data_IF_254876044263
#
_entry.id   IF_254876044263
#
_cell.length_a   1.000
_cell.length_b   1.000
_cell.length_c   1.000
_cell.angle_alpha   90.00
_cell.angle_beta   90.00
_cell.angle_gamma   90.00
#
_symmetry.space_group_name_H-M   'P 1'
#
loop_
_entity.id
_entity.type
_entity.pdbx_description
1 polymer ?
#
# COMPACT_ATOMS: atom_id res chain seq x y z
N UNK A 1 5.33 56.56 28.88
CA UNK A 1 5.02 55.71 27.54
C UNK A 1 6.19 55.15 27.06
N UNK A 2 6.53 54.14 27.38
CA UNK A 2 7.76 53.78 26.26
C UNK A 2 7.24 53.72 24.86
N UNK A 3 7.82 53.40 23.73
CA UNK A 3 7.53 53.63 22.29
C UNK A 3 8.01 51.53 22.75
N UNK A 4 6.87 50.95 22.53
CA UNK A 4 7.05 49.80 21.97
C UNK A 4 7.39 49.56 20.87
N UNK A 5 8.98 49.27 20.74
CA UNK A 5 10.05 48.26 19.64
C UNK A 5 8.98 47.45 19.23
N UNK A 6 8.60 47.37 17.94
CA UNK A 6 7.96 46.66 17.05
C UNK A 6 8.65 45.25 17.19
N UNK A 7 7.44 43.97 16.90
CA UNK A 7 8.31 43.16 17.16
C UNK A 7 9.11 42.15 15.81
N UNK A 8 9.08 42.81 15.04
CA UNK A 8 10.03 42.58 13.73
C UNK A 8 11.33 43.32 13.92
N UNK A 9 11.72 44.59 14.72
CA UNK A 9 13.05 44.59 15.07
C UNK A 9 13.92 43.48 15.80
N UNK A 10 13.07 42.92 16.91
CA UNK A 10 13.43 42.19 17.56
C UNK A 10 13.67 40.59 17.34
N UNK A 11 12.84 40.54 15.98
CA UNK A 11 13.07 39.39 15.14
C UNK A 11 14.27 39.07 14.67
N UNK A 12 14.96 40.55 13.98
CA UNK A 12 15.94 40.58 13.11
C UNK A 12 17.25 40.50 14.04
N UNK A 13 17.34 41.11 15.17
CA UNK A 13 17.96 41.13 15.63
C UNK A 13 18.76 39.83 16.40
N UNK A 14 17.87 38.59 16.64
CA UNK A 14 18.21 37.52 17.32
C UNK A 14 18.63 35.99 16.16
N UNK A 15 18.72 36.40 14.84
CA UNK A 15 19.57 36.11 13.96
C UNK A 15 19.33 34.46 13.36
N UNK A 16 18.39 33.61 14.47
CA UNK A 16 18.13 32.69 14.35
C UNK A 16 16.71 32.39 13.81
N UNK A 17 15.85 33.19 13.74
CA UNK A 17 14.41 32.56 13.67
C UNK A 17 13.80 32.92 12.44
N UNK A 18 14.53 33.71 11.57
CA UNK A 18 14.92 34.50 10.09
C UNK A 18 14.80 33.02 8.81
N UNK A 19 15.94 32.12 8.99
CA UNK A 19 16.12 31.08 8.72
C UNK A 19 15.38 30.02 8.65
N UNK A 20 15.21 29.49 10.22
CA UNK A 20 14.80 28.29 10.53
C UNK A 20 13.41 28.48 10.98
N UNK A 21 12.36 29.35 10.82
CA UNK A 21 11.41 29.51 10.99
C UNK A 21 10.32 29.16 10.42
N UNK A 22 9.05 29.13 10.29
CA UNK A 22 8.38 28.72 9.11
C UNK A 22 8.35 29.34 7.79
N UNK A 23 8.43 30.51 8.13
CA UNK A 23 8.39 31.70 7.13
C UNK A 23 10.27 31.43 6.09
N UNK A 24 10.82 31.04 7.27
CA UNK A 24 12.40 31.51 6.31
C UNK A 24 12.61 29.70 5.69
N UNK A 25 11.72 29.01 5.86
CA UNK A 25 11.21 27.18 5.27
C UNK A 25 10.63 28.04 3.90
N UNK A 26 9.45 29.01 4.04
CA UNK A 26 9.02 29.02 2.78
C UNK A 26 9.59 29.93 1.73
N UNK A 27 10.30 30.91 2.53
CA UNK A 27 11.32 31.50 1.60
C UNK A 27 12.53 30.98 0.82
N UNK A 28 12.98 29.59 1.39
CA UNK A 28 13.99 28.66 0.96
C UNK A 28 13.02 27.96 0.27
N UNK A 29 11.88 27.41 0.22
CA UNK A 29 11.21 26.64 -0.79
C UNK A 29 11.39 27.33 -2.26
N UNK A 30 10.70 28.99 -1.98
CA UNK A 30 10.30 29.53 -3.62
C UNK A 30 11.59 29.76 -3.88
N UNK A 31 13.17 30.26 -3.11
CA UNK A 31 14.11 30.40 -3.51
C UNK A 31 14.82 29.23 -4.44
N UNK A 32 14.72 27.64 -3.69
CA UNK A 32 15.18 26.43 -4.58
C UNK A 32 14.23 26.32 -5.81
N UNK A 33 12.71 26.39 -5.52
CA UNK A 33 11.99 26.57 -7.06
C UNK A 33 12.25 27.52 -7.93
N UNK A 34 12.47 28.59 -7.95
CA UNK A 34 12.92 29.77 -8.81
C UNK A 34 14.57 29.15 -9.19
N UNK A 35 15.59 28.86 -8.14
CA UNK A 35 16.60 28.22 -8.64
C UNK A 35 16.88 27.00 -9.79
N UNK A 36 15.82 26.24 -9.51
CA UNK A 36 15.71 24.91 -10.42
C UNK A 36 14.94 25.53 -11.74
N UNK A 37 13.82 26.25 -11.44
CA UNK A 37 13.41 26.63 -12.88
C UNK A 37 14.55 27.69 -13.52
N UNK A 38 15.64 28.63 -13.13
CA UNK A 38 16.25 29.03 -13.76
C UNK A 38 17.50 28.38 -13.94
N UNK A 39 18.05 27.13 -13.69
CA UNK A 39 18.94 26.30 -14.35
C UNK A 39 18.51 24.92 -15.06
N UNK A 40 17.15 25.07 -14.99
CA UNK A 40 16.23 23.82 -15.87
C UNK A 40 16.75 24.38 -16.95
N UNK A 41 17.87 23.42 -18.04
CA UNK A 41 18.33 23.65 -19.19
C UNK A 41 17.29 22.99 -20.18
N UNK A 42 15.83 24.14 -20.40
CA UNK A 42 14.62 23.68 -21.31
C UNK A 42 14.78 23.87 -22.45
N UNK A 43 16.46 24.73 -23.02
CA UNK A 43 16.71 24.97 -24.29
C UNK A 43 17.19 23.34 -25.18
N UNK A 44 17.50 22.44 -24.11
CA UNK A 44 18.23 21.54 -24.61
C UNK A 44 17.17 19.90 -24.93
N UNK A 45 16.86 19.75 -26.60
CA UNK A 45 16.35 18.90 -26.94
C UNK A 45 15.80 17.82 -26.22
N UNK A 46 17.26 16.79 -25.60
CA UNK A 46 17.14 15.97 -24.74
C UNK A 46 16.43 16.30 -23.63
N UNK A 47 16.37 17.20 -22.88
CA UNK A 47 15.56 17.50 -21.63
C UNK A 47 14.11 17.85 -22.13
N UNK A 48 14.21 18.23 -22.95
CA UNK A 48 12.48 18.92 -23.55
C UNK A 48 12.12 16.58 -23.85
N UNK A 49 12.63 16.45 -24.54
CA UNK A 49 12.21 14.61 -24.72
C UNK A 49 12.14 13.97 -23.46
N UNK A 50 12.73 14.07 -22.69
CA UNK A 50 12.71 12.88 -21.58
C UNK A 50 11.24 14.52 -20.22
N UNK A 51 10.98 15.27 -20.48
CA UNK A 51 10.00 15.52 -19.73
C UNK A 51 8.89 15.08 -20.60
N UNK A 52 8.69 15.57 -21.97
CA UNK A 52 7.77 14.75 -22.42
C UNK A 52 7.19 13.03 -22.50
N UNK A 53 7.78 12.30 -22.38
CA UNK A 53 8.69 11.00 -22.39
C UNK A 53 7.56 11.25 -20.85
N UNK A 54 8.36 11.30 -19.49
CA UNK A 54 7.87 11.23 -18.54
C UNK A 54 6.22 11.44 -17.97
N UNK A 55 6.03 12.30 -18.91
CA UNK A 55 4.31 12.72 -19.02
C UNK A 55 3.97 11.97 -19.83
N UNK A 56 3.87 11.74 -20.80
CA UNK A 56 3.76 10.42 -21.31
C UNK A 56 3.28 8.56 -20.97
N UNK A 57 4.63 8.70 -19.99
CA UNK A 57 4.73 7.16 -19.30
C UNK A 57 3.48 7.56 -18.03
N UNK A 58 3.63 8.53 -17.57
CA UNK A 58 2.87 8.54 -16.53
C UNK A 58 0.98 8.83 -17.12
N UNK A 59 0.67 9.21 -17.82
CA UNK A 59 -0.70 9.30 -18.87
C UNK A 59 -0.54 7.64 -19.30
N UNK A 60 -0.01 6.96 -19.78
CA UNK A 60 -0.01 5.79 -20.15
C UNK A 60 -0.13 4.46 -19.06
N UNK A 61 0.46 4.77 -17.90
CA UNK A 61 0.15 4.41 -16.33
C UNK A 61 -0.32 4.22 -15.69
N UNK A 62 -1.57 5.69 -15.63
CA UNK A 62 -2.62 6.32 -15.21
C UNK A 62 -3.98 5.51 -15.59
N UNK A 63 -4.18 5.47 -16.78
CA UNK A 63 -5.10 4.72 -17.99
C UNK A 63 -4.90 2.96 -18.40
N UNK A 64 -3.49 2.97 -18.06
CA UNK A 64 -3.89 1.34 -18.45
C UNK A 64 -3.30 0.56 -17.40
N UNK A 65 -3.08 0.82 -16.53
CA UNK A 65 -2.27 0.29 -15.23
C UNK A 65 -2.89 0.55 -13.76
N UNK A 66 -3.35 2.22 -13.25
CA UNK A 66 -3.87 2.46 -12.61
C UNK A 66 -5.34 2.80 -12.49
N UNK A 67 -6.09 2.74 -13.48
CA UNK A 67 -7.65 3.14 -13.87
C UNK A 67 -7.94 1.33 -13.65
N UNK A 68 -7.50 0.63 -14.20
CA UNK A 68 -7.53 -0.94 -14.56
C UNK A 68 -7.74 -1.59 -13.45
N UNK A 69 -6.80 -1.47 -12.39
CA UNK A 69 -6.36 -2.16 -11.64
C UNK A 69 -6.81 -1.68 -10.29
N UNK A 70 -6.64 -0.81 -9.67
CA UNK A 70 -6.53 0.22 -8.22
C UNK A 70 -8.29 0.30 -8.41
N UNK A 71 -8.71 1.02 -9.21
CA UNK A 71 -10.28 1.26 -9.06
C UNK A 71 -11.20 -0.08 -8.81
N UNK A 72 -10.77 -1.26 -9.82
CA UNK A 72 -11.66 -2.46 -9.18
C UNK A 72 -11.08 -3.38 -8.02
N UNK A 73 -9.73 -2.95 -7.72
CA UNK A 73 -9.27 -3.66 -6.30
C UNK A 73 -9.79 -2.71 -5.31
N UNK A 74 -9.74 -1.54 -5.62
CA UNK A 74 -10.85 -0.77 -4.23
C UNK A 74 -12.15 -1.20 -4.21
N UNK A 75 -12.67 -0.99 -5.21
CA UNK A 75 -14.21 -1.80 -5.01
C UNK A 75 -14.29 -3.30 -4.27
N UNK A 76 -13.51 -4.30 -4.41
CA UNK A 76 -13.24 -5.48 -3.60
C UNK A 76 -12.74 -5.16 -2.68
N UNK A 77 -11.75 -4.28 -2.04
CA UNK A 77 -11.44 -3.63 -0.97
C UNK A 77 -12.43 -3.28 -0.25
N UNK A 78 -13.40 -2.91 -0.51
CA UNK A 78 -14.38 -2.17 0.03
C UNK A 78 -15.57 -3.55 0.67
N UNK A 79 -15.80 -3.94 -0.71
CA UNK A 79 -16.56 -5.12 -0.37
C UNK A 79 -16.01 -6.36 0.68
N UNK A 80 -14.82 -6.71 0.85
CA UNK A 80 -14.49 -7.55 1.48
C UNK A 80 -14.41 -7.05 2.90
N UNK A 81 -14.24 -5.13 3.18
CA UNK A 81 -14.46 -5.03 4.30
C UNK A 81 -15.77 -4.47 4.91
N UNK A 82 -17.19 -5.00 3.81
CA UNK A 82 -18.16 -4.82 4.51
C UNK A 82 -18.81 -6.34 4.49
N UNK A 83 -17.95 -6.97 3.87
CA UNK A 83 -18.50 -8.50 3.86
C UNK A 83 -17.95 -10.01 4.70
N UNK A 84 -16.41 -8.83 5.64
CA UNK A 84 -15.83 -9.59 6.12
C UNK A 84 -16.43 -9.69 7.66
N UNK A 85 -16.72 -10.30 8.30
CA UNK A 85 -17.01 -10.28 9.77
C UNK A 85 -15.52 -9.62 10.44
N UNK A 86 -16.49 -8.34 11.14
CA UNK A 86 -15.39 -7.94 12.17
C UNK A 86 -14.76 -9.09 13.43
N UNK A 87 -16.04 -9.89 13.59
CA UNK A 87 -15.81 -11.44 14.34
C UNK A 87 -14.91 -12.18 13.74
N UNK A 88 -14.34 -12.32 12.40
CA UNK A 88 -13.72 -13.20 11.73
C UNK A 88 -12.00 -12.65 11.89
N UNK A 89 -11.98 -11.41 11.90
CA UNK A 89 -11.26 -10.92 11.75
C UNK A 89 -10.39 -10.40 12.90
N UNK A 90 -11.31 -10.35 14.12
CA UNK A 90 -10.69 -10.11 15.62
C UNK A 90 -10.52 -11.52 16.12
N UNK A 91 -10.76 -12.44 15.60
CA UNK A 91 -10.88 -14.18 16.07
C UNK A 91 -9.52 -14.51 15.46
N UNK A 92 -9.38 -14.40 14.39
CA UNK A 92 -7.89 -14.83 13.33
C UNK A 92 -7.19 -13.54 13.55
N UNK A 93 -7.44 -12.34 13.44
CA UNK A 93 -6.00 -11.30 13.05
C UNK A 93 -6.01 -10.76 14.28
N UNK A 94 -7.11 -10.85 15.06
CA UNK A 94 -7.30 -9.33 15.97
C UNK A 94 -5.89 -9.81 17.07
N UNK A 95 -5.85 -8.68 18.51
CA UNK A 95 -4.77 -8.95 18.88
C UNK A 95 -4.73 -9.59 19.91
N UNK A 96 -6.02 -10.33 20.61
CA UNK A 96 -5.86 -11.88 21.30
C UNK A 96 -5.90 -12.92 20.76
N UNK A 97 -5.53 -13.04 19.20
CA UNK A 97 -6.01 -14.30 18.66
C UNK A 97 -3.97 -14.93 19.18
N UNK A 98 -4.12 -16.33 18.85
CA UNK A 98 -2.83 -16.63 18.70
C UNK A 98 -1.44 -16.35 17.60
N UNK A 99 -0.55 -16.20 17.91
CA UNK A 99 -0.11 -15.53 17.49
C UNK A 99 0.91 -15.76 15.81
N UNK A 100 0.93 -17.35 16.41
CA UNK A 100 1.47 -18.10 15.16
C UNK A 100 -0.03 -18.75 14.35
N UNK A 101 -1.03 -18.12 14.74
CA UNK A 101 -2.37 -18.39 13.76
C UNK A 101 -2.70 -17.59 13.36
N UNK A 102 -2.42 -16.06 13.92
CA UNK A 102 -2.75 -14.80 13.07
C UNK A 102 -1.56 -14.56 11.99
N UNK A 103 -0.53 -14.47 12.17
CA UNK A 103 0.10 -14.79 11.24
C UNK A 103 0.40 -15.56 10.40
N UNK A 104 0.44 -17.13 10.09
CA UNK A 104 -0.23 -17.68 9.53
C UNK A 104 -1.27 -17.63 8.34
N UNK A 105 -2.52 -17.16 8.90
CA UNK A 105 -3.87 -17.05 8.39
C UNK A 105 -3.33 -15.38 7.37
N UNK A 106 -2.65 -14.60 7.74
CA UNK A 106 -2.27 -13.34 7.66
C UNK A 106 -1.04 -13.50 6.14
N UNK A 107 -0.30 -14.76 6.62
CA UNK A 107 0.77 -14.72 5.28
C UNK A 107 -0.03 -15.68 3.65
N UNK A 108 -0.82 -16.67 4.62
CA UNK A 108 -1.44 -17.32 3.46
C UNK A 108 -2.41 -16.44 2.92
N UNK A 109 -3.26 -15.79 3.76
CA UNK A 109 -4.11 -15.18 2.49
C UNK A 109 -3.67 -14.35 1.40
N UNK A 110 -2.51 -12.90 1.88
CA UNK A 110 -1.89 -12.95 0.80
C UNK A 110 -1.15 -12.84 0.14
N UNK A 111 -1.11 -14.35 -0.16
CA UNK A 111 -0.67 -15.04 -0.82
C UNK A 111 -1.77 -15.46 -2.03
N UNK A 112 -2.97 -15.77 -1.90
CA UNK A 112 -4.30 -16.27 -2.25
C UNK A 112 -4.21 -15.00 -3.12
N UNK A 113 -4.74 -13.95 -2.53
CA UNK A 113 -4.81 -12.52 -2.97
C UNK A 113 -3.69 -11.79 -3.97
N UNK A 114 -3.65 -12.46 -5.27
CA UNK A 114 -2.77 -11.61 -6.13
C UNK A 114 -2.75 -10.06 -6.52
N UNK A 115 -2.41 -9.47 -5.12
CA UNK A 115 -2.57 -7.54 -5.46
C UNK A 115 -1.50 -7.30 -5.40
N UNK A 116 -1.36 -5.82 -6.17
CA UNK A 116 0.32 -5.20 -6.22
C UNK A 116 0.09 -4.12 -5.10
N UNK A 117 1.03 -4.16 -5.30
CA UNK A 117 1.50 -3.07 -3.75
C UNK A 117 0.76 -2.04 -3.52
N UNK A 118 -0.09 -1.23 -4.71
CA UNK A 118 -1.42 -0.23 -5.23
C UNK A 118 -2.55 -0.60 -4.18
N UNK A 119 -2.87 -2.38 -4.41
CA UNK A 119 -4.13 -2.27 -3.42
C UNK A 119 -3.85 -3.61 -2.54
N UNK A 120 -2.83 -3.67 -1.84
CA UNK A 120 -2.33 -3.63 -0.29
C UNK A 120 -2.54 -3.19 1.23
N UNK A 121 -2.36 -2.11 -0.04
CA UNK A 121 -2.32 -0.78 1.20
C UNK A 121 -3.77 -0.36 2.12
N UNK A 122 -4.97 -0.11 0.84
CA UNK A 122 -6.33 0.25 1.23
C UNK A 122 -6.88 -1.68 1.88
N UNK A 123 -6.36 -2.96 1.94
CA UNK A 123 -7.05 -3.57 2.16
C UNK A 123 -5.91 -3.39 3.73
N UNK A 124 -5.00 -3.50 3.70
CA UNK A 124 -4.13 -3.20 5.05
C UNK A 124 -5.30 -2.56 5.65
N UNK A 125 -5.38 -1.10 5.42
CA UNK A 125 -6.21 0.13 5.82
C UNK A 125 -7.32 -0.57 6.80
N UNK A 126 -8.12 -1.39 5.69
CA UNK A 126 -9.23 -2.19 5.93
C UNK A 126 -9.23 -2.98 6.96
N UNK A 127 -8.53 -3.66 7.36
CA UNK A 127 -8.56 -4.82 7.94
C UNK A 127 -8.14 -4.25 9.45
N UNK A 128 -6.67 -3.03 9.24
CA UNK A 128 -6.54 -2.92 10.54
C UNK A 128 -7.66 -1.64 10.83
N UNK A 129 -8.00 -1.03 10.70
CA UNK A 129 -10.01 -0.31 11.38
C UNK A 129 -10.52 -1.28 11.69
N UNK A 130 -10.81 -2.24 11.36
CA UNK A 130 -11.59 -3.41 11.43
C UNK A 130 -11.25 -4.07 12.95
N UNK A 131 -9.83 -3.75 13.43
CA UNK A 131 -9.37 -4.45 15.00
C UNK A 131 -8.27 -4.84 14.86
N UNK A 132 -7.69 -5.63 13.91
CA UNK A 132 -6.38 -6.11 13.34
C UNK A 132 -5.74 -6.24 14.03
N UNK A 133 -4.77 -6.97 14.62
CA UNK A 133 -3.26 -6.49 15.22
C UNK A 133 -2.31 -5.78 14.35
N UNK A 134 -1.50 -4.98 14.78
CA UNK A 134 -0.30 -4.10 13.79
C UNK A 134 0.74 -5.35 13.37
N UNK A 135 0.95 -6.18 13.94
CA UNK A 135 1.60 -7.32 13.53
C UNK A 135 1.25 -8.30 12.07
N UNK A 136 -0.07 -8.76 12.70
CA UNK A 136 -0.19 -9.55 11.76
C UNK A 136 -0.96 -8.79 10.32
N UNK A 137 -1.58 -7.64 10.56
CA UNK A 137 -1.42 -6.83 9.62
C UNK A 137 -0.83 -5.95 8.49
N UNK A 138 0.87 -5.98 9.55
CA UNK A 138 1.95 -5.88 8.87
C UNK A 138 2.72 -6.58 7.93
N UNK A 139 2.18 -8.21 8.68
CA UNK A 139 2.33 -9.07 7.66
C UNK A 139 1.70 -9.57 6.60
N UNK A 140 0.75 -9.16 6.56
CA UNK A 140 -0.17 -9.69 5.14
C UNK A 140 0.30 -8.19 4.67
N UNK A 141 0.44 -7.19 4.67
CA UNK A 141 0.77 -5.92 4.21
C UNK A 141 2.08 -6.37 3.02
N UNK A 142 3.47 -6.93 3.83
CA UNK A 142 4.41 -7.32 3.54
C UNK A 142 4.44 -8.85 2.20
N UNK A 143 2.85 -9.60 2.66
CA UNK A 143 2.93 -11.37 1.80
C UNK A 143 2.04 -10.87 0.70
N UNK A 144 1.35 -9.78 0.63
CA UNK A 144 0.37 -9.90 -0.86
C UNK A 144 1.84 -9.11 -1.99
N UNK A 145 2.58 -8.34 -2.19
CA UNK A 145 3.05 -8.05 -2.94
C UNK A 145 4.29 -9.45 -2.99
N UNK A 146 4.84 -10.41 -2.38
CA UNK A 146 5.88 -10.69 -2.00
C UNK A 146 5.58 -12.20 -2.34
N UNK A 147 4.53 -13.03 -2.33
CA UNK A 147 4.05 -13.91 -2.17
C UNK A 147 3.20 -14.54 -3.72
N UNK A 148 3.02 -13.58 -4.48
CA UNK A 148 2.36 -13.62 -5.42
C UNK A 148 2.64 -14.55 -6.45
N UNK A 149 1.28 -15.80 -6.38
CA UNK A 149 1.27 -17.10 -7.16
C UNK A 149 1.85 -16.94 -8.51
N UNK A 150 1.25 -15.92 -9.48
CA UNK A 150 2.16 -15.69 -10.77
C UNK A 150 2.91 -15.11 -10.77
N UNK A 151 3.47 -14.56 -9.85
CA UNK A 151 5.07 -14.07 -9.57
C UNK A 151 5.86 -15.42 -9.40
N UNK A 152 5.46 -16.42 -8.61
CA UNK A 152 6.30 -17.33 -8.12
C UNK A 152 6.39 -18.24 -9.77
N UNK A 153 5.51 -18.50 -10.46
CA UNK A 153 5.44 -19.08 -11.27
C UNK A 153 5.66 -18.66 -12.72
N UNK A 154 6.40 -17.28 -13.23
CA UNK A 154 6.81 -16.77 -13.91
C UNK A 154 8.01 -16.91 -13.65
N UNK A 155 8.70 -16.35 -12.24
CA UNK A 155 9.87 -16.67 -11.65
C UNK A 155 10.33 -17.85 -12.13
N UNK A 156 9.59 -19.09 -11.81
CA UNK A 156 10.10 -20.59 -11.76
C UNK A 156 10.04 -20.68 -13.38
N UNK A 157 9.30 -20.43 -14.08
CA UNK A 157 9.59 -20.44 -15.86
C UNK A 157 10.93 -20.23 -16.11
N UNK A 158 10.96 -18.70 -15.86
CA UNK A 158 11.63 -18.27 -16.55
C UNK A 158 13.62 -18.08 -16.17
N UNK A 159 13.54 -18.07 -14.48
CA UNK A 159 14.67 -18.22 -14.15
C UNK A 159 15.29 -19.22 -13.66
N UNK A 160 13.97 -20.61 -13.39
CA UNK A 160 14.19 -21.91 -12.85
C UNK A 160 13.70 -22.15 -11.54
N UNK A 161 13.25 -23.40 -10.87
CA UNK A 161 12.62 -23.80 -9.90
C UNK A 161 13.30 -23.42 -8.71
N UNK A 162 14.64 -23.55 -8.64
CA UNK A 162 15.51 -22.90 -7.43
C UNK A 162 14.97 -21.78 -7.16
N UNK A 163 15.27 -20.66 -7.84
CA UNK A 163 15.03 -18.97 -7.50
C UNK A 163 13.22 -19.07 -7.42
N UNK A 164 12.31 -19.95 -7.80
CA UNK A 164 11.02 -19.39 -7.52
C UNK A 164 10.62 -19.67 -5.87
N UNK A 165 11.16 -21.11 -5.39
CA UNK A 165 11.18 -21.70 -4.14
C UNK A 165 12.17 -20.45 -3.09
N UNK A 166 13.23 -19.78 -3.58
CA UNK A 166 13.68 -18.87 -3.00
C UNK A 166 12.98 -17.84 -2.41
N UNK A 167 12.61 -17.46 -3.54
CA UNK A 167 11.26 -16.35 -3.41
C UNK A 167 10.36 -16.25 -2.54
N UNK A 168 10.09 -17.76 -2.77
CA UNK A 168 8.72 -17.58 -1.64
C UNK A 168 9.31 -17.85 -0.30
N UNK A 169 10.24 -18.53 -0.01
CA UNK A 169 11.03 -18.97 1.37
C UNK A 169 11.21 -17.95 1.53
N UNK A 170 11.97 -17.07 0.89
CA UNK A 170 12.58 -15.53 1.92
C UNK A 170 11.05 -14.26 1.33
N UNK A 171 10.12 -14.43 0.36
CA UNK A 171 9.45 -13.26 1.18
C UNK A 171 8.37 -13.79 1.98
N UNK A 172 8.20 -15.04 2.45
CA UNK A 172 7.42 -15.64 3.58
C UNK A 172 8.33 -15.46 5.17
N UNK A 173 9.52 -15.59 5.10
CA UNK A 173 10.17 -15.35 6.14
C UNK A 173 10.53 -13.64 6.79
N UNK A 174 10.86 -13.10 5.75
CA UNK A 174 10.61 -11.69 5.57
C UNK A 174 9.22 -10.92 5.78
N UNK A 175 8.35 -11.28 5.58
CA UNK A 175 6.93 -10.90 6.21
C UNK A 175 6.72 -11.10 7.39
N UNK A 176 7.07 -12.43 7.99
CA UNK A 176 7.17 -13.07 9.23
C UNK A 176 7.98 -12.12 10.06
N UNK A 177 9.16 -12.01 9.69
CA UNK A 177 10.33 -10.83 10.14
C UNK A 177 9.60 -9.40 10.64
N UNK A 178 9.22 -8.95 9.48
CA UNK A 178 9.00 -7.45 9.62
C UNK A 178 7.05 -7.87 10.23
N UNK A 179 6.48 -8.51 10.46
CA UNK A 179 5.42 -8.53 11.40
C UNK A 179 5.63 -8.41 12.73
N UNK A 180 6.44 -9.39 13.29
CA UNK A 180 7.60 -9.64 14.40
C UNK A 180 7.67 -8.13 14.81
N UNK A 181 9.00 -7.76 13.88
CA UNK A 181 9.34 -6.29 14.45
C UNK A 181 8.88 -5.02 14.65
N UNK A 182 7.57 -5.17 13.88
CA UNK A 182 6.63 -4.15 14.23
C UNK A 182 5.58 -4.36 15.51
N UNK A 183 5.36 -5.59 15.49
CA UNK A 183 4.56 -5.99 16.75
C UNK A 183 5.11 -5.78 18.30
N UNK A 184 6.91 -5.91 17.78
CA UNK A 184 7.50 -5.67 18.78
C UNK A 184 8.13 -3.77 19.02
N UNK A 185 7.88 -3.54 18.13
CA UNK A 185 8.43 -1.78 18.02
C UNK A 185 6.98 -0.89 19.06
N UNK A 186 6.01 -1.32 18.33
CA UNK A 186 4.51 -1.08 18.70
C UNK A 186 4.11 -1.92 19.74
N UNK A 187 4.48 -1.97 20.77
CA UNK A 187 4.24 -3.41 21.72
C UNK A 187 3.03 -2.65 22.60
N UNK A 188 3.34 -1.04 22.63
CA UNK A 188 2.62 -0.36 23.85
C UNK A 188 1.46 -0.43 23.55
N UNK A 189 1.02 0.60 22.18
CA UNK A 189 -0.39 0.79 21.28
C UNK A 189 -0.83 -0.52 21.39
N UNK A 190 -0.56 -1.58 21.14
CA UNK A 190 -0.77 -2.77 20.97
C UNK A 190 -1.62 -3.29 21.94
N UNK A 191 -0.85 -3.30 23.33
CA UNK A 191 -1.42 -3.72 24.46
C UNK A 191 -2.61 -2.93 24.74
N UNK A 192 -2.62 -1.31 24.41
CA UNK A 192 -3.72 -0.23 24.43
C UNK A 192 -4.58 -1.25 23.78
N UNK A 193 -4.52 -1.46 22.77
CA UNK A 193 -5.65 -2.22 21.69
C UNK A 193 -6.31 -3.05 21.87
N UNK A 194 -5.21 -3.86 22.56
CA UNK A 194 -5.68 -5.47 23.57
C UNK A 194 -6.78 -5.20 24.95
N UNK A 195 -6.18 -4.22 25.38
CA UNK A 195 -6.95 -3.92 26.75
C UNK A 195 -8.63 -2.92 26.03
N UNK A 196 -8.86 -2.32 25.16
CA UNK A 196 -9.61 -1.78 24.73
C UNK A 196 -10.47 -2.77 24.13
N UNK A 197 -9.95 -3.98 22.87
CA UNK A 197 -10.40 -5.16 22.94
C UNK A 197 -10.95 -5.64 23.79
N UNK A 198 -10.67 -6.15 24.74
CA UNK A 198 -11.31 -7.02 25.67
C UNK A 198 -12.70 -6.56 26.48
N UNK A 199 -12.56 -4.91 26.29
CA UNK A 199 -13.87 -4.31 27.05
C UNK A 199 -15.35 -4.81 26.15
N UNK A 200 -15.03 -4.89 24.81
CA UNK A 200 -15.83 -4.80 23.56
C UNK A 200 -16.69 -6.56 23.66
N UNK A 201 -18.21 -6.35 24.05
CA UNK A 201 -18.84 -7.89 23.75
C UNK A 201 -18.46 -8.65 22.54
N UNK A 202 -18.11 -9.90 23.87
CA UNK A 202 -17.68 -11.03 21.83
C UNK A 202 -18.86 -10.88 20.86
N UNK A 203 -18.34 -10.28 19.43
CA UNK A 203 -18.95 -10.04 18.67
C UNK A 203 -19.88 -11.67 17.96
N UNK A 204 -20.95 -11.15 17.46
CA UNK A 204 -21.88 -12.15 17.74
C UNK A 204 -21.79 -12.68 15.98
N UNK A 205 -22.12 -14.38 15.95
CA UNK A 205 -21.57 -14.50 14.69
C UNK A 205 -22.68 -13.52 13.68
N UNK A 206 -22.25 -13.78 12.02
CA UNK A 206 -22.87 -12.77 11.23
C UNK A 206 -24.17 -13.45 10.78
N UNK A 207 -25.42 -12.80 11.34
CA UNK A 207 -26.68 -12.36 11.12
C UNK A 207 -27.18 -13.11 9.09
N UNK A 208 -26.26 -12.93 8.45
CA UNK A 208 -26.65 -12.98 7.26
C UNK A 208 -26.24 -14.46 6.39
N UNK A 209 -27.11 -15.17 5.80
CA UNK A 209 -26.82 -16.67 4.73
C UNK A 209 -25.88 -16.07 4.10
N UNK A 210 -24.68 -17.59 4.23
CA UNK A 210 -23.37 -17.83 3.22
C UNK A 210 -23.54 -17.21 2.01
N UNK A 211 -24.98 -18.05 1.39
CA UNK A 211 -25.07 -17.95 -0.05
C UNK A 211 -25.56 -16.41 -0.64
N UNK A 212 -25.75 -15.54 0.02
CA UNK A 212 -25.66 -13.85 -0.19
C UNK A 212 -24.53 -13.73 -0.12
N UNK A 213 -23.44 -13.91 0.13
CA UNK A 213 -21.98 -13.38 0.65
C UNK A 213 -21.24 -14.06 -0.82
N UNK A 214 -21.59 -15.67 -1.08
CA UNK A 214 -21.38 -16.05 -2.41
C UNK A 214 -21.56 -15.32 -3.99
N UNK A 215 -23.03 -15.44 -3.67
CA UNK A 215 -23.47 -14.39 -4.62
C UNK A 215 -23.03 -13.15 -5.21
N UNK A 216 -22.72 -12.62 -4.02
CA UNK A 216 -21.85 -10.68 -4.18
C UNK A 216 -20.81 -11.27 -4.34
N UNK A 217 -19.37 -11.89 -4.18
CA UNK A 217 -18.45 -12.35 -3.91
C UNK A 217 -18.06 -12.39 -5.63
N UNK A 218 -18.82 -13.69 -5.88
CA UNK A 218 -19.08 -13.90 -7.32
C UNK A 218 -19.34 -13.23 -8.49
N UNK A 219 -20.32 -12.17 -7.96
CA UNK A 219 -20.51 -10.95 -9.11
C UNK A 219 -19.68 -10.06 -9.10
N UNK A 220 -18.76 -10.06 -8.15
CA UNK A 220 -17.52 -8.99 -7.96
C UNK A 220 -16.41 -9.76 -8.73
N UNK A 221 -16.08 -11.16 -8.28
CA UNK A 221 -14.99 -11.48 -9.15
C UNK A 221 -15.37 -11.53 -10.12
N UNK A 222 -16.77 -12.33 -10.72
CA UNK A 222 -17.23 -12.33 -12.17
C UNK A 222 -17.00 -10.51 -13.41
N UNK A 223 -17.72 -9.88 -12.12
CA UNK A 223 -17.61 -8.64 -12.95
C UNK A 223 -15.84 -8.29 -13.04
N UNK A 224 -14.72 -8.23 -12.38
CA UNK A 224 -13.52 -8.58 -12.29
C UNK A 224 -13.33 -9.44 -14.11
N UNK A 225 -12.99 -10.54 -13.49
CA UNK A 225 -13.08 -11.36 -14.65
C UNK A 225 -12.93 -10.86 -16.20
N UNK A 226 -14.84 -10.39 -16.26
CA UNK A 226 -15.16 -9.80 -17.17
C UNK A 226 -14.14 -8.27 -17.68
N UNK A 227 -13.96 -7.28 -16.82
CA UNK A 227 -13.61 -5.97 -17.18
C UNK A 227 -11.97 -6.28 -17.23
N UNK A 228 -11.21 -7.55 -16.56
CA UNK A 228 -9.90 -8.07 -17.20
C UNK A 228 -9.68 -8.36 -18.73
N UNK A 229 -10.51 -9.18 -19.09
CA UNK A 229 -10.74 -10.09 -20.13
C UNK A 229 -11.49 -9.06 -21.53
N UNK A 230 -11.56 -8.17 -21.32
CA UNK A 230 -12.12 -6.80 -22.42
C UNK A 230 -10.88 -5.90 -22.72
N UNK A 231 -9.88 -6.23 -22.55
CA UNK A 231 -8.62 -5.91 -22.71
C UNK A 231 -8.04 -6.42 -22.83
N UNK A 232 -7.66 -7.03 -23.98
CA UNK A 232 -6.73 -8.13 -24.64
C UNK A 232 -5.31 -7.12 -25.06
N UNK A 233 -4.33 -6.83 -24.41
CA UNK A 233 -2.99 -6.31 -24.83
C UNK A 233 -2.47 -7.47 -25.88
N UNK A 234 -2.88 -6.95 -27.21
CA UNK A 234 -2.38 -7.78 -28.08
C UNK A 234 -0.45 -7.36 -28.04
N UNK A 235 0.42 -7.73 -27.21
CA UNK A 235 1.46 -7.01 -27.45
C UNK A 235 1.99 -8.02 -28.70
N UNK A 236 2.30 -6.97 -29.81
CA UNK A 236 3.20 -7.20 -30.55
C UNK A 236 4.36 -7.20 -30.33
N UNK A 237 5.00 -8.06 -29.67
CA UNK A 237 6.92 -8.56 -29.64
C UNK A 237 7.49 -8.25 -30.98
N UNK A 238 7.60 -6.91 -31.54
CA UNK A 238 8.60 -6.70 -32.53
C UNK A 238 10.05 -7.37 -32.34
N UNK A 239 10.50 -7.96 -32.36
CA UNK A 239 12.01 -8.27 -32.44
C UNK A 239 12.76 -7.87 -33.26
N UNK A 240 13.73 -7.07 -32.23
CA UNK A 240 14.75 -5.71 -33.35
C UNK A 240 15.74 -7.18 -33.88
N UNK A 241 15.36 -7.93 -34.06
CA UNK A 241 16.12 -8.87 -34.90
C UNK A 241 15.28 -9.51 -36.16
N UNK A 242 15.62 -8.61 -37.26
CA UNK A 242 14.72 -9.35 -38.85
C UNK A 242 14.77 -11.07 -38.67
N UNK A 243 13.95 -11.70 -38.30
CA UNK A 243 13.31 -12.91 -38.49
C UNK A 243 12.04 -13.51 -37.87
#
# INVERSE_FOLDING_TARGET
>A
MEPKESYWITAWKKGTGVLFGREGKIFLLFAGIFLFAYYLPLGNAKVQEAILEAFKMLQAYARNHTLTCVVPALFIAGAIITFLSQAAVLRYLGPTANKFLAYGVASVSGSILAVCSCSVLPMFAGIYNMGAGLGPASAFLYSGPGINILAIFLTARVLGLELGIGRTVGAVGFAFIVGLLMAFFFRKEEKVKVAAAMHLPPVEAPRRPLWQTTIYFFSLVFFLIFAAWVTPRDVTIHLQDGQ
#
